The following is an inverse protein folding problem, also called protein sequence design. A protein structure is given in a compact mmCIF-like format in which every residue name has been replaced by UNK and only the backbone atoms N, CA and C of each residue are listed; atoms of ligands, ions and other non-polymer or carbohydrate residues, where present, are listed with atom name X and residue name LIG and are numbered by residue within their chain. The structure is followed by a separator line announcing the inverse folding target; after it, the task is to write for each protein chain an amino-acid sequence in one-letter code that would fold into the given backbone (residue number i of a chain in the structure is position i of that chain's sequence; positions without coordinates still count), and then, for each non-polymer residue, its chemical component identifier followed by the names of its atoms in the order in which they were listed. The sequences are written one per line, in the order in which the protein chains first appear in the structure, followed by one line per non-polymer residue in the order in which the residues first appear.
data_IF_008850377631
#
_entry.id   IF_008850377631
#
_cell.length_a   1.000
_cell.length_b   1.000
_cell.length_c   1.000
_cell.angle_alpha   90.00
_cell.angle_beta   90.00
_cell.angle_gamma   90.00
#
_symmetry.space_group_name_H-M   'P 1'
#
loop_
_entity.id
_entity.type
_entity.pdbx_description
1 polymer ?
#
# COMPACT_ATOMS: atom_id res chain seq x y z
N UNK A 1 2.15 -28.25 30.31
CA UNK A 1 2.63 -27.50 28.93
C UNK A 1 1.80 -26.52 29.17
N UNK A 2 3.19 -25.39 28.75
CA UNK A 2 2.74 -23.90 28.95
C UNK A 2 1.77 -23.99 27.23
N UNK A 3 0.23 -22.72 28.05
CA UNK A 3 -0.58 -22.23 26.54
C UNK A 3 -0.16 -21.52 25.60
N UNK A 4 0.05 -21.69 24.22
CA UNK A 4 0.32 -21.03 23.37
C UNK A 4 0.34 -19.33 23.24
N UNK A 5 1.22 -18.90 23.88
CA UNK A 5 1.05 -17.21 23.61
C UNK A 5 0.11 -16.59 22.40
N UNK A 6 -0.74 -16.10 22.16
CA UNK A 6 -1.45 -15.51 21.57
C UNK A 6 -0.65 -14.40 20.60
N UNK A 7 -0.92 -14.71 18.95
CA UNK A 7 -0.24 -13.77 18.17
C UNK A 7 -0.82 -13.42 17.38
N UNK A 8 -0.83 -11.58 16.99
CA UNK A 8 -0.01 -11.04 17.36
C UNK A 8 0.46 -10.75 18.65
N UNK A 9 1.64 -10.73 19.47
CA UNK A 9 1.76 -10.32 20.79
C UNK A 9 0.71 -9.26 21.78
N UNK A 10 0.09 -9.28 22.51
CA UNK A 10 -0.68 -7.91 22.94
C UNK A 10 0.50 -7.09 23.45
N UNK A 11 0.01 -5.40 22.83
CA UNK A 11 0.87 -4.72 23.08
C UNK A 11 1.50 -4.30 24.31
N UNK A 12 2.99 -4.07 24.80
CA UNK A 12 3.25 -4.09 26.06
C UNK A 12 3.35 -2.75 26.23
N UNK A 13 2.35 -2.43 26.62
CA UNK A 13 1.66 -1.11 27.15
C UNK A 13 0.77 -0.84 26.22
N UNK A 14 -0.10 0.26 27.00
CA UNK A 14 -1.40 1.19 26.63
C UNK A 14 -0.62 2.32 25.99
N UNK A 15 -0.73 2.02 24.40
CA UNK A 15 -0.02 2.84 23.59
C UNK A 15 -1.06 3.79 23.09
N UNK A 16 -1.38 4.93 23.87
CA UNK A 16 -2.50 6.00 23.16
C UNK A 16 -1.64 6.93 22.39
N UNK A 17 -1.82 7.00 21.33
CA UNK A 17 -1.19 7.65 20.02
C UNK A 17 -1.37 9.31 20.44
N UNK A 18 -0.61 10.01 20.23
CA UNK A 18 -1.07 11.65 19.86
C UNK A 18 -1.90 12.08 19.10
N UNK A 19 -2.02 12.60 18.99
CA UNK A 19 -3.38 13.33 17.96
C UNK A 19 -2.25 13.57 16.51
N UNK A 20 -1.03 13.59 16.30
CA UNK A 20 -0.36 13.98 15.23
C UNK A 20 -0.19 12.47 14.26
N UNK A 21 0.02 11.53 15.22
CA UNK A 21 0.27 9.81 15.09
C UNK A 21 -1.17 9.58 14.13
N UNK A 22 -2.36 9.85 15.17
CA UNK A 22 -3.90 9.74 14.82
C UNK A 22 -3.99 9.77 13.16
N UNK A 23 -3.31 11.54 12.94
CA UNK A 23 -3.67 12.21 11.60
C UNK A 23 -3.02 11.30 10.82
N UNK A 24 -1.48 10.94 10.61
CA UNK A 24 -0.51 10.16 10.26
C UNK A 24 -1.27 8.94 9.76
N UNK A 25 -1.49 7.79 10.75
CA UNK A 25 -2.32 7.01 10.39
C UNK A 25 -3.38 6.87 9.82
N UNK A 26 -4.23 7.86 9.79
CA UNK A 26 -5.61 8.05 9.25
C UNK A 26 -5.06 8.59 7.70
N UNK A 27 -4.01 9.32 7.89
CA UNK A 27 -3.69 9.44 6.18
C UNK A 27 -2.98 8.51 5.36
N UNK A 28 -2.16 7.54 5.74
CA UNK A 28 -2.06 6.35 5.50
C UNK A 28 -2.87 5.50 5.14
N UNK A 29 -4.25 5.55 5.69
CA UNK A 29 -5.80 4.15 5.62
C UNK A 29 -6.14 5.16 4.23
N UNK A 30 -6.21 6.81 4.60
CA UNK A 30 -7.09 7.00 3.40
C UNK A 30 -6.20 6.86 1.95
N UNK A 31 -4.97 7.25 1.99
CA UNK A 31 -3.91 6.82 0.56
C UNK A 31 -4.60 4.86 0.75
N UNK A 32 -4.58 4.35 1.37
CA UNK A 32 -4.51 2.85 0.87
C UNK A 32 -6.27 2.46 0.75
N UNK A 33 -7.01 2.91 1.21
CA UNK A 33 -8.50 2.79 0.54
C UNK A 33 -9.00 3.59 -0.92
N UNK A 34 -7.67 4.89 -1.18
CA UNK A 34 -8.02 5.05 -1.97
C UNK A 34 -7.24 3.97 -3.81
N UNK A 35 -6.06 3.69 -2.98
CA UNK A 35 -5.57 2.25 -3.97
C UNK A 35 -6.40 1.56 -3.72
N UNK A 36 -7.22 1.10 -3.08
CA UNK A 36 -8.24 -0.02 -3.26
C UNK A 36 -9.29 0.23 -4.26
N UNK A 37 -9.88 1.60 -3.87
CA UNK A 37 -11.04 2.34 -5.49
C UNK A 37 -10.16 2.24 -6.53
N UNK A 38 -9.04 2.62 -6.90
CA UNK A 38 -8.40 3.20 -8.01
C UNK A 38 -8.11 1.55 -8.47
N UNK A 39 -7.73 0.75 -7.76
CA UNK A 39 -7.38 -0.99 -8.62
C UNK A 39 -8.33 -1.42 -9.00
N UNK A 40 -9.84 -1.24 -8.19
CA UNK A 40 -11.53 -2.11 -8.59
C UNK A 40 -11.62 -0.99 -9.72
N UNK A 41 -11.77 0.63 -9.90
CA UNK A 41 -12.08 1.23 -11.10
C UNK A 41 -11.05 0.48 -12.18
N UNK A 42 -10.07 0.14 -12.13
CA UNK A 42 -8.97 0.01 -13.41
C UNK A 42 -9.65 -0.68 -14.33
N UNK A 43 -9.65 -2.41 -13.94
CA UNK A 43 -10.59 -3.08 -14.84
C UNK A 43 -11.64 -2.89 -15.49
N UNK A 44 -12.49 -1.90 -15.11
CA UNK A 44 -13.87 -1.31 -15.16
C UNK A 44 -13.12 -0.42 -16.46
N UNK A 45 -12.72 0.85 -16.00
CA UNK A 45 -11.80 1.74 -16.63
C UNK A 45 -11.43 1.03 -18.53
N UNK A 46 -10.32 0.03 -18.25
CA UNK A 46 -9.33 -0.75 -19.16
C UNK A 46 -10.13 -1.10 -20.20
N UNK A 47 -11.33 -2.45 -19.55
CA UNK A 47 -12.23 -3.18 -20.35
C UNK A 47 -13.55 -2.02 -20.95
N UNK A 48 -13.98 -1.62 -19.94
CA UNK A 48 -15.63 -1.03 -20.07
C UNK A 48 -15.05 0.42 -20.98
N UNK A 49 -14.19 0.75 -21.10
CA UNK A 49 -14.05 2.11 -21.99
C UNK A 49 -13.07 2.39 -22.83
N UNK A 50 -12.70 3.18 -23.61
CA UNK A 50 -11.16 3.34 -24.80
C UNK A 50 -11.12 4.78 -24.24
N UNK A 51 -11.50 5.29 -22.51
CA UNK A 51 -11.39 6.47 -22.40
C UNK A 51 -9.69 6.60 -22.12
N UNK A 52 -9.08 5.79 -21.55
CA UNK A 52 -7.84 5.62 -21.11
C UNK A 52 -6.63 5.26 -22.35
N UNK A 53 -7.04 4.63 -23.63
CA UNK A 53 -6.15 4.33 -24.89
C UNK A 53 -5.42 5.76 -25.14
N UNK A 54 -6.09 6.64 -25.22
CA UNK A 54 -5.35 8.06 -25.46
C UNK A 54 -4.15 8.42 -25.01
N UNK A 55 -4.01 7.99 -23.52
CA UNK A 55 -3.39 8.39 -22.76
C UNK A 55 -2.46 7.72 -22.47
N UNK A 56 -2.65 6.02 -22.70
CA UNK A 56 -1.89 4.75 -22.37
C UNK A 56 -1.24 4.03 -23.62
N UNK A 57 -0.91 4.83 -24.32
CA UNK A 57 -0.08 3.88 -25.74
C UNK A 57 -0.29 1.72 -25.44
N UNK A 58 -0.22 1.24 -25.89
CA UNK A 58 -0.39 -0.21 -26.32
C UNK A 58 -1.26 -1.15 -25.39
N UNK A 59 -1.78 0.00 -24.59
CA UNK A 59 -2.83 -0.97 -23.78
C UNK A 59 -4.54 -1.62 -24.48
N UNK A 60 -4.59 -1.12 -25.72
CA UNK A 60 -5.76 -1.29 -26.55
C UNK A 60 -5.28 -3.13 -27.00
N UNK A 61 -4.10 -3.14 -27.06
CA UNK A 61 -3.68 -4.59 -27.32
C UNK A 61 -3.50 -5.40 -26.26
N UNK A 62 -3.58 -5.20 -25.09
CA UNK A 62 -3.11 -5.74 -23.53
C UNK A 62 -4.22 -5.51 -22.95
N UNK A 63 -5.10 -5.05 -23.32
CA UNK A 63 -6.65 -5.13 -22.27
C UNK A 63 -6.76 -6.13 -21.22
N UNK A 64 -6.59 -7.38 -21.50
CA UNK A 64 -6.90 -7.73 -20.70
C UNK A 64 -6.15 -8.05 -19.48
N UNK A 65 -4.39 -8.56 -19.72
CA UNK A 65 -3.43 -7.71 -19.04
C UNK A 65 -3.46 -6.72 -18.14
N UNK A 66 -3.46 -5.81 -18.79
CA UNK A 66 -3.85 -4.23 -18.18
C UNK A 66 -5.10 -4.51 -16.72
N UNK A 67 -5.71 -5.09 -17.06
CA UNK A 67 -7.17 -4.89 -16.35
C UNK A 67 -6.79 -6.07 -15.27
N UNK A 68 -5.90 -7.07 -15.56
CA UNK A 68 -5.06 -7.80 -13.98
C UNK A 68 -4.37 -7.10 -13.25
N UNK A 69 -3.76 -5.91 -13.76
CA UNK A 69 -3.37 -5.44 -12.42
C UNK A 69 -4.17 -4.63 -11.10
N UNK A 70 -5.20 -4.60 -11.80
CA UNK A 70 -6.40 -3.48 -10.78
C UNK A 70 -6.58 -4.21 -9.55
N UNK A 71 -6.84 -5.56 -9.66
CA UNK A 71 -7.03 -6.73 -8.25
C UNK A 71 -5.88 -6.39 -7.44
N UNK A 72 -4.40 -6.56 -8.17
CA UNK A 72 -3.21 -6.36 -8.01
C UNK A 72 -3.31 -5.23 -6.58
N UNK A 73 -3.28 -3.61 -7.51
CA UNK A 73 -3.29 -2.45 -6.99
C UNK A 73 -4.24 -2.37 -5.80
N UNK A 74 -5.81 -2.97 -5.81
CA UNK A 74 -6.50 -3.05 -4.84
C UNK A 74 -6.07 -3.83 -3.53
N UNK A 75 -5.67 -5.46 -3.90
CA UNK A 75 -5.05 -6.25 -3.28
C UNK A 75 -3.94 -5.64 -1.91
N UNK A 76 -2.67 -4.74 -2.41
CA UNK A 76 -2.04 -3.87 -1.82
C UNK A 76 -2.65 -2.98 -0.86
N UNK A 77 -3.80 -1.85 -1.43
CA UNK A 77 -4.09 -1.19 -0.48
C UNK A 77 -4.65 -1.64 0.48
N UNK A 78 -5.82 -2.93 0.16
CA UNK A 78 -6.30 -3.67 1.75
C UNK A 78 -5.72 -4.54 2.38
N UNK A 79 -4.09 -4.64 2.19
CA UNK A 79 -3.42 -5.27 2.89
C UNK A 79 -3.12 -4.02 3.73
N UNK A 80 -2.18 -3.11 3.12
CA UNK A 80 -1.49 -1.71 3.76
C UNK A 80 -2.62 -1.00 4.43
N UNK A 81 -3.80 -1.25 4.32
CA UNK A 81 -4.91 -0.56 5.65
C UNK A 81 -5.76 -1.93 6.56
N UNK A 82 -5.19 -2.88 6.20
CA UNK A 82 -5.16 -3.80 7.33
C UNK A 82 -4.30 -3.60 8.02
N UNK A 83 -3.37 -3.70 7.60
CA UNK A 83 -1.82 -3.76 8.87
C UNK A 83 -2.14 -2.35 9.86
N UNK A 84 -2.29 -1.17 8.72
CA UNK A 84 -2.02 0.34 9.32
C UNK A 84 -3.43 0.21 11.08
N UNK A 85 -4.57 -0.46 10.04
CA UNK A 85 -5.85 -0.50 11.35
C UNK A 85 -5.08 -1.19 12.15
N UNK A 86 -4.63 -2.30 11.74
CA UNK A 86 -5.13 -3.32 13.21
C UNK A 86 -3.50 -3.82 14.04
N UNK A 87 -2.84 -3.35 13.13
CA UNK A 87 -0.91 -3.11 13.65
C UNK A 87 -0.46 -1.74 14.13
N UNK A 88 0.08 -0.85 13.31
CA UNK A 88 0.31 0.48 13.45
C UNK A 88 -0.73 1.12 14.80
N UNK A 89 -1.90 1.45 14.57
CA UNK A 89 -2.80 2.10 15.33
C UNK A 89 -2.78 1.53 16.83
N UNK A 90 -2.44 0.30 16.94
CA UNK A 90 -1.98 -0.33 17.95
C UNK A 90 -1.40 -0.47 19.01
N UNK A 91 0.04 0.48 18.35
CA UNK A 91 1.50 0.57 18.31
C UNK A 91 2.18 -0.06 18.43
N UNK A 92 1.80 -1.30 16.92
CA UNK A 92 2.77 -2.57 16.97
C UNK A 92 3.63 -1.98 15.91
N UNK A 93 5.36 -2.17 16.33
CA UNK A 93 6.44 -1.44 15.77
C UNK A 93 6.37 -2.71 14.68
N UNK A 94 7.17 -4.11 14.56
CA UNK A 94 6.64 -5.29 13.73
C UNK A 94 6.06 -5.00 12.44
N UNK A 95 4.63 -4.24 12.67
CA UNK A 95 3.07 -4.20 11.59
C UNK A 95 4.00 -3.19 10.76
N UNK A 96 4.66 -1.85 11.14
CA UNK A 96 5.06 -0.66 11.12
C UNK A 96 6.41 -1.25 9.33
N UNK A 97 7.24 -1.86 10.39
CA UNK A 97 8.33 -2.52 10.07
C UNK A 97 7.92 -3.70 8.83
N UNK A 98 7.20 -4.11 8.94
CA UNK A 98 6.61 -5.22 7.57
C UNK A 98 5.96 -4.22 6.66
N UNK A 99 4.98 -3.46 6.70
CA UNK A 99 5.02 -2.33 5.60
C UNK A 99 6.08 -1.80 4.93
N UNK A 100 6.80 -1.33 5.53
CA UNK A 100 8.08 -0.48 5.19
C UNK A 100 8.89 -1.66 4.09
N UNK A 101 9.06 -2.57 4.65
CA UNK A 101 9.82 -3.69 4.62
C UNK A 101 9.05 -3.81 3.00
N UNK A 102 7.75 -4.14 2.75
CA UNK A 102 7.24 -4.84 1.70
C UNK A 102 7.25 -3.62 0.38
N UNK A 103 6.89 -2.06 1.09
CA UNK A 103 7.05 -1.41 -0.23
C UNK A 103 8.64 -1.23 -0.42
N UNK A 104 9.89 -1.16 0.40
CA UNK A 104 11.31 -0.90 -0.27
C UNK A 104 11.67 -2.48 -0.94
N UNK A 105 11.06 -3.62 -0.66
CA UNK A 105 11.11 -4.35 -1.68
C UNK A 105 9.76 -4.16 -3.05
N UNK A 106 9.23 -4.23 -2.79
CA UNK A 106 8.19 -4.18 -3.89
C UNK A 106 8.21 -2.95 -4.67
N UNK A 107 8.59 -1.81 -4.37
CA UNK A 107 8.90 -0.88 -5.32
C UNK A 107 10.11 -0.84 -6.19
N UNK A 108 11.25 -0.89 -5.45
CA UNK A 108 12.09 -1.41 -7.14
C UNK A 108 11.65 -2.11 -7.72
N UNK A 109 11.09 -3.54 -7.88
CA UNK A 109 10.88 -4.14 -8.94
C UNK A 109 9.53 -3.94 -9.62
N UNK A 110 8.57 -3.63 -9.15
CA UNK A 110 7.53 -2.70 -9.92
C UNK A 110 7.96 -1.83 -10.88
N UNK A 111 8.61 -0.59 -10.43
CA UNK A 111 9.57 0.30 -11.44
C UNK A 111 10.38 -0.08 -12.37
N UNK A 112 11.07 -1.49 -11.82
CA UNK A 112 11.61 -1.84 -13.30
C UNK A 112 11.18 -3.00 -14.15
N UNK A 113 10.43 -3.11 -13.34
CA UNK A 113 9.30 -3.91 -14.28
C UNK A 113 8.48 -2.82 -15.61
N UNK A 114 7.67 -1.64 -15.06
CA UNK A 114 7.15 -0.85 -15.33
C UNK A 114 8.40 -0.16 -16.30
N UNK A 115 10.01 0.45 -16.31
CA UNK A 115 10.92 0.23 -16.70
C UNK A 115 11.19 -0.68 -18.28
N UNK A 116 11.20 -1.85 -17.81
CA UNK A 116 10.94 -2.75 -18.96
C UNK A 116 9.92 -2.77 -20.37
N UNK A 117 9.03 -2.86 -19.34
CA UNK A 117 7.69 -2.67 -20.35
C UNK A 117 7.28 -1.24 -21.02
N UNK A 118 8.38 -0.19 -20.53
CA UNK A 118 7.72 1.09 -20.62
C UNK A 118 6.10 1.45 -20.85
N UNK A 119 5.94 0.87 -19.35
CA UNK A 119 4.77 1.59 -18.74
C UNK A 119 4.75 2.71 -17.97
N UNK A 120 4.93 3.96 -18.63
CA UNK A 120 5.10 5.23 -18.41
C UNK A 120 4.23 5.83 -17.03
N UNK A 121 2.89 5.37 -17.21
CA UNK A 121 2.13 5.81 -15.55
C UNK A 121 2.69 5.07 -14.67
N UNK A 122 3.04 3.49 -14.47
CA UNK A 122 3.48 3.31 -13.45
C UNK A 122 5.03 3.62 -13.14
N UNK A 123 5.95 4.05 -14.11
CA UNK A 123 7.00 4.74 -13.84
C UNK A 123 7.00 6.23 -12.66
N UNK A 124 5.42 6.85 -12.89
CA UNK A 124 5.61 8.16 -12.12
C UNK A 124 4.69 7.65 -10.96
N UNK A 125 3.54 6.97 -11.41
CA UNK A 125 2.78 6.80 -10.43
C UNK A 125 2.98 5.54 -9.21
N UNK A 126 3.52 4.80 -9.09
CA UNK A 126 4.40 3.61 -8.63
C UNK A 126 5.36 4.61 -7.24
N UNK A 127 6.53 4.95 -7.87
CA UNK A 127 7.56 5.78 -7.08
C UNK A 127 7.06 7.06 -6.08
N UNK A 128 5.84 7.76 -7.18
CA UNK A 128 5.10 8.80 -6.34
C UNK A 128 4.28 8.17 -5.00
N UNK A 129 3.82 7.30 -5.32
CA UNK A 129 2.91 6.82 -4.27
C UNK A 129 3.44 6.07 -2.98
N UNK A 130 4.45 5.20 -3.56
CA UNK A 130 5.38 4.21 -2.68
C UNK A 130 6.44 4.87 -1.94
N UNK A 131 6.97 6.00 -2.77
CA UNK A 131 7.50 6.82 -1.65
C UNK A 131 6.67 8.04 -0.96
N UNK A 132 5.99 8.38 -0.87
CA UNK A 132 4.64 8.88 -0.06
C UNK A 132 4.12 8.27 1.33
N UNK A 133 4.00 7.00 0.87
CA UNK A 133 3.19 6.04 1.82
C UNK A 133 4.27 5.63 2.56
N UNK A 134 5.79 5.50 2.14
CA UNK A 134 7.02 5.12 2.62
C UNK A 134 7.36 6.02 3.92
N UNK A 135 7.39 7.60 3.16
CA UNK A 135 7.74 8.74 4.47
C UNK A 135 6.56 8.54 5.29
N UNK A 136 5.10 8.28 5.10
CA UNK A 136 4.52 8.30 6.42
C UNK A 136 4.60 7.82 7.33
N UNK A 137 4.85 6.12 6.89
CA UNK A 137 5.26 5.21 7.54
C UNK A 137 6.78 5.53 8.38
N UNK A 138 8.01 6.10 7.84
CA UNK A 138 8.73 6.55 8.34
C UNK A 138 9.20 7.59 9.15
N UNK A 139 7.72 8.62 9.54
CA UNK A 139 7.43 9.35 10.15
C UNK A 139 6.75 8.68 11.34
N UNK A 140 6.10 7.85 11.39
CA UNK A 140 5.58 7.32 12.22
C UNK A 140 6.32 6.20 12.91
N UNK A 141 7.05 5.90 12.35
CA UNK A 141 7.79 4.31 13.11
C UNK A 141 8.50 4.56 13.90
N UNK A 142 9.57 5.72 14.40
CA UNK A 142 10.41 5.74 15.73
C UNK A 142 9.62 6.19 16.83
N UNK A 143 8.05 6.42 16.90
CA UNK A 143 7.11 6.95 17.73
C UNK A 143 6.54 5.73 18.13
N UNK A 144 6.28 4.65 17.32
CA UNK A 144 6.23 3.19 18.09
C UNK A 144 7.30 2.62 18.66
N UNK A 145 6.40 1.79 20.15
CA UNK A 145 7.72 1.39 21.18
C UNK A 145 7.91 0.29 20.26
N UNK A 146 9.15 -0.07 21.16
CA UNK A 146 10.04 -1.09 21.02
C UNK A 146 9.40 -2.24 21.84
N UNK A 147 9.18 -3.33 21.37
CA UNK A 147 8.08 -4.48 21.75
C UNK A 147 9.47 -5.07 22.60
#
# INVERSE_FOLDING_TARGET
MSAPRPWPPPPRGAFTPAAREHRLCGGVEVLALLHVLAGLAWPLLVVGTHAVDRWLPGIAGNRYWCALLGPTIASWGLLLWFVVRNGVRRGQRWACDAAIAAILVWLPLDFALCFAFRFVPGMILDPAVGLLMLGLLAAIHPRLPLD
#
